data_IF_857450879922
#
_entry.id   IF_857450879922
#
_cell.length_a   1.000
_cell.length_b   1.000
_cell.length_c   1.000
_cell.angle_alpha   90.00
_cell.angle_beta   90.00
_cell.angle_gamma   90.00
#
_symmetry.space_group_name_H-M   'P 1'
#
loop_
_entity.id
_entity.type
_entity.pdbx_description
1 polymer ?
#
# COMPACT_ATOMS: atom_id res chain seq x y z
N UNK A 1 -54.72 -30.71 -5.96
CA UNK A 1 -54.31 -29.78 -4.75
C UNK A 1 -52.95 -30.56 -4.04
N UNK A 2 -52.06 -31.70 -5.13
CA UNK A 2 -51.06 -31.77 -4.80
C UNK A 2 -49.61 -30.99 -5.18
N UNK A 3 -49.72 -30.28 -5.97
CA UNK A 3 -49.12 -29.45 -6.69
C UNK A 3 -48.69 -28.05 -5.47
N UNK A 4 -49.53 -27.43 -5.25
CA UNK A 4 -49.65 -26.45 -4.26
C UNK A 4 -48.57 -26.41 -3.30
N UNK A 5 -48.47 -27.42 -2.27
CA UNK A 5 -47.21 -27.97 -1.42
C UNK A 5 -45.98 -27.85 -1.66
N UNK A 6 -45.74 -27.98 -3.32
CA UNK A 6 -44.16 -27.93 -3.49
C UNK A 6 -43.86 -26.59 -4.01
N UNK A 7 -44.78 -26.18 -4.71
CA UNK A 7 -44.19 -24.20 -4.90
C UNK A 7 -44.28 -23.75 -3.49
N UNK A 8 -45.14 -24.01 -2.17
CA UNK A 8 -44.73 -23.55 -1.39
C UNK A 8 -43.46 -23.50 -0.16
N UNK A 9 -42.97 -24.99 -0.46
CA UNK A 9 -41.57 -24.83 -0.19
C UNK A 9 -40.54 -23.82 -0.86
N UNK A 10 -40.82 -24.28 -2.15
CA UNK A 10 -39.67 -23.77 -3.01
C UNK A 10 -40.03 -21.92 -2.81
N UNK A 11 -41.01 -21.38 -2.56
CA UNK A 11 -41.15 -19.83 -2.19
C UNK A 11 -40.35 -19.42 -0.87
N UNK A 12 -40.58 -20.40 -0.28
CA UNK A 12 -39.93 -20.36 1.57
C UNK A 12 -38.10 -20.60 1.83
N UNK A 13 -38.17 -21.20 0.21
CA UNK A 13 -36.29 -21.43 0.07
C UNK A 13 -35.72 -20.09 -0.27
N UNK A 14 -36.54 -19.70 -1.39
CA UNK A 14 -36.22 -18.58 -1.58
C UNK A 14 -36.37 -17.31 -0.77
N UNK A 15 -37.15 -16.98 -0.76
CA UNK A 15 -37.31 -16.04 0.64
C UNK A 15 -36.55 -15.36 1.80
N UNK A 16 -35.74 -16.68 2.12
CA UNK A 16 -34.74 -17.06 3.03
C UNK A 16 -33.47 -16.52 2.33
N UNK A 17 -33.53 -16.19 0.98
CA UNK A 17 -32.20 -15.79 0.70
C UNK A 17 -32.28 -14.14 -0.04
N UNK A 18 -33.19 -13.79 0.44
CA UNK A 18 -34.13 -12.19 0.32
C UNK A 18 -33.66 -11.76 1.74
N UNK A 19 -33.18 -12.17 3.06
CA UNK A 19 -33.33 -11.87 4.29
C UNK A 19 -32.17 -10.67 3.81
N UNK A 20 -32.30 -9.56 4.30
CA UNK A 20 -31.58 -8.03 4.34
C UNK A 20 -30.36 -8.51 5.41
N UNK A 21 -29.25 -8.88 5.01
CA UNK A 21 -28.24 -8.72 5.65
C UNK A 21 -27.56 -6.96 6.12
N UNK A 22 -28.03 -7.22 7.26
CA UNK A 22 -27.93 -5.87 7.95
C UNK A 22 -26.20 -5.60 7.45
N UNK A 23 -25.56 -5.57 6.35
CA UNK A 23 -24.32 -4.64 6.07
C UNK A 23 -23.80 -3.40 7.28
N UNK A 24 -23.72 -3.43 8.33
CA UNK A 24 -23.32 -2.56 8.90
C UNK A 24 -22.10 -1.68 8.30
N UNK A 25 -22.60 -0.74 7.25
CA UNK A 25 -21.26 0.04 6.84
C UNK A 25 -20.61 0.58 8.20
N UNK A 26 -19.04 -0.14 8.57
CA UNK A 26 -18.40 0.65 9.55
C UNK A 26 -18.42 1.86 9.19
N UNK A 27 -18.81 2.76 10.15
CA UNK A 27 -18.82 4.36 9.91
C UNK A 27 -17.36 4.60 9.90
N UNK A 28 -17.12 5.32 8.89
CA UNK A 28 -15.76 5.84 8.38
C UNK A 28 -14.69 6.02 9.37
N UNK A 29 -13.67 6.69 9.34
CA UNK A 29 -12.81 6.59 10.53
C UNK A 29 -12.87 7.16 11.39
N UNK A 30 -14.15 7.71 11.91
CA UNK A 30 -14.01 8.30 13.00
C UNK A 30 -13.54 9.42 14.14
N UNK A 31 -12.38 9.93 12.96
CA UNK A 31 -11.36 11.29 13.55
C UNK A 31 -11.04 11.75 12.28
N UNK A 32 -10.42 12.99 12.59
CA UNK A 32 -9.74 13.49 12.05
C UNK A 32 -8.51 14.29 12.54
N UNK A 33 -8.05 14.99 11.50
CA UNK A 33 -5.95 15.45 11.92
C UNK A 33 -6.23 16.59 11.45
N UNK A 34 -5.65 17.45 12.05
CA UNK A 34 -5.34 19.13 11.51
C UNK A 34 -4.07 19.49 12.45
N UNK A 35 -3.39 20.30 10.96
CA UNK A 35 -2.10 20.68 11.86
C UNK A 35 -2.63 21.79 11.99
N UNK A 36 -1.70 22.31 13.27
CA UNK A 36 -1.81 23.57 14.59
C UNK A 36 -0.37 24.63 13.61
N UNK A 37 -0.80 25.24 12.88
CA UNK A 37 0.77 26.24 12.47
C UNK A 37 1.06 27.21 12.89
N UNK A 38 2.59 27.07 13.13
CA UNK A 38 3.08 28.14 13.62
C UNK A 38 4.32 28.85 13.43
N UNK A 39 5.05 29.25 14.60
CA UNK A 39 6.18 29.93 13.58
C UNK A 39 7.52 29.12 12.75
N UNK A 40 7.49 29.77 11.55
CA UNK A 40 8.20 29.30 10.32
C UNK A 40 7.31 29.16 9.35
N UNK A 41 5.85 29.23 9.80
CA UNK A 41 5.46 28.27 8.79
C UNK A 41 5.38 29.34 7.69
N UNK A 42 5.18 29.02 6.23
CA UNK A 42 5.49 29.76 4.77
C UNK A 42 4.04 30.18 4.29
N UNK A 43 2.96 29.29 4.15
CA UNK A 43 1.78 29.15 3.67
C UNK A 43 0.66 29.10 5.12
N UNK A 44 0.59 29.92 5.69
CA UNK A 44 -0.80 30.10 6.51
C UNK A 44 -2.61 29.26 6.17
N UNK A 45 -2.25 29.20 4.63
CA UNK A 45 -3.55 28.84 4.10
C UNK A 45 -3.47 27.34 3.75
N UNK A 46 -2.38 26.28 4.03
CA UNK A 46 -1.38 25.06 3.75
C UNK A 46 -1.99 24.25 4.87
N UNK A 47 -2.82 23.20 4.67
CA UNK A 47 -3.20 21.74 5.21
C UNK A 47 -2.06 21.15 5.59
N UNK A 48 -1.08 21.63 5.57
CA UNK A 48 0.51 20.79 5.81
C UNK A 48 1.60 22.05 6.21
N UNK A 49 2.53 21.09 7.10
CA UNK A 49 3.33 21.83 7.71
C UNK A 49 4.86 22.14 6.78
N UNK A 50 5.03 23.55 5.96
CA UNK A 50 5.83 23.99 5.46
C UNK A 50 6.72 25.35 6.26
N UNK A 51 7.57 25.12 6.92
CA UNK A 51 8.75 25.94 7.72
C UNK A 51 9.85 26.26 7.01
N UNK A 52 10.00 27.38 7.24
CA UNK A 52 11.13 28.11 6.49
C UNK A 52 12.23 28.12 8.13
N UNK A 53 13.14 27.22 7.82
CA UNK A 53 13.92 26.68 8.78
C UNK A 53 15.11 27.47 9.19
N UNK A 54 15.67 27.93 10.21
CA UNK A 54 16.36 28.69 10.43
C UNK A 54 17.49 28.12 11.63
N UNK A 55 19.00 28.09 11.59
CA UNK A 55 19.93 27.23 12.24
C UNK A 55 19.39 26.68 13.72
N UNK A 56 19.78 26.86 14.38
CA UNK A 56 19.62 26.21 15.85
C UNK A 56 18.07 27.35 16.79
N UNK A 57 17.62 26.48 16.25
CA UNK A 57 15.90 26.97 16.18
C UNK A 57 15.09 25.94 16.77
N UNK A 58 13.94 26.41 17.44
CA UNK A 58 13.44 24.83 17.80
C UNK A 58 11.99 24.98 16.97
N UNK A 59 11.24 24.26 16.57
CA UNK A 59 10.03 24.60 15.93
C UNK A 59 8.99 23.13 16.35
N UNK A 60 8.00 24.00 17.19
CA UNK A 60 6.51 23.36 17.35
C UNK A 60 5.63 22.66 16.47
N UNK A 61 6.07 21.12 16.14
CA UNK A 61 5.17 20.55 14.91
C UNK A 61 4.20 20.19 15.83
N UNK A 62 2.75 21.14 15.88
CA UNK A 62 1.49 20.43 16.60
C UNK A 62 0.74 19.84 15.67
N UNK A 63 -0.05 18.70 16.11
CA UNK A 63 -1.74 18.17 14.94
C UNK A 63 -2.75 18.63 16.35
N UNK A 64 -3.72 18.91 16.07
CA UNK A 64 -4.89 18.93 16.79
C UNK A 64 -5.35 17.38 15.89
N UNK A 65 -5.67 15.99 17.44
CA UNK A 65 -6.41 15.05 16.51
C UNK A 65 -7.99 14.79 17.74
N UNK A 66 -8.66 14.94 16.46
CA UNK A 66 -10.30 15.00 17.18
C UNK A 66 -11.00 13.70 16.57
N UNK A 67 -11.50 12.91 17.74
CA UNK A 67 -12.31 12.09 18.17
C UNK A 67 -13.77 12.76 17.68
N UNK A 68 -14.41 12.58 16.76
CA UNK A 68 -15.92 12.47 15.86
C UNK A 68 -17.00 11.48 16.66
N UNK A 69 -16.38 10.19 17.18
CA UNK A 69 -17.67 9.35 17.77
C UNK A 69 -18.47 9.80 18.83
N UNK A 70 -19.25 10.00 19.18
CA UNK A 70 -20.13 10.58 20.24
C UNK A 70 -20.05 9.70 21.58
N UNK A 71 -20.15 8.06 21.27
CA UNK A 71 -19.99 7.68 23.08
C UNK A 71 -18.76 6.53 23.25
N UNK A 72 -17.57 6.70 22.16
CA UNK A 72 -16.31 5.93 21.96
C UNK A 72 -14.94 6.79 22.46
N UNK A 73 -14.18 6.34 23.54
CA UNK A 73 -13.26 6.81 23.70
C UNK A 73 -11.99 6.43 22.58
N UNK A 74 -11.03 7.28 21.66
CA UNK A 74 -10.41 6.55 20.98
C UNK A 74 -9.25 6.67 21.69
N UNK A 75 -7.77 5.65 21.51
CA UNK A 75 -6.53 5.83 21.42
C UNK A 75 -5.87 5.63 19.82
N UNK A 76 -4.59 6.57 19.97
CA UNK A 76 -3.61 6.72 18.69
C UNK A 76 -2.85 6.60 19.18
N UNK A 77 -1.91 6.23 18.03
CA UNK A 77 -0.75 6.26 18.09
C UNK A 77 -0.41 7.30 16.86
N UNK A 78 0.93 8.13 17.56
CA UNK A 78 0.99 9.08 16.67
C UNK A 78 2.82 9.40 16.71
N UNK A 79 3.14 9.15 15.42
CA UNK A 79 4.77 9.32 15.04
C UNK A 79 5.36 10.10 13.90
N UNK A 80 6.35 10.55 13.98
CA UNK A 80 7.20 11.31 13.01
C UNK A 80 7.87 10.67 12.16
N UNK A 81 7.44 10.43 10.56
CA UNK A 81 7.71 9.59 9.78
C UNK A 81 8.92 10.01 8.79
N UNK A 82 9.71 9.67 8.23
CA UNK A 82 10.52 10.13 7.08
C UNK A 82 9.68 9.88 5.66
N UNK A 83 9.72 10.48 4.95
CA UNK A 83 8.77 10.48 3.41
C UNK A 83 9.87 9.52 3.02
N UNK A 84 9.57 8.52 1.68
CA UNK A 84 9.95 8.01 1.26
C UNK A 84 9.71 7.67 -0.42
N UNK A 85 10.31 7.34 -1.15
CA UNK A 85 9.32 6.77 -2.72
C UNK A 85 9.01 5.76 -2.25
N UNK A 86 7.84 5.30 -2.96
CA UNK A 86 7.07 3.78 -2.95
C UNK A 86 7.38 3.33 -4.14
N UNK A 87 7.03 2.30 -4.63
CA UNK A 87 7.85 1.67 -6.52
C UNK A 87 6.55 2.06 -7.43
N UNK A 88 5.85 2.82 -6.77
CA UNK A 88 4.31 3.10 -7.70
C UNK A 88 5.23 4.89 -8.31
N UNK A 89 6.17 5.02 -7.68
CA UNK A 89 6.90 6.52 -8.01
C UNK A 89 5.98 7.60 -7.54
N UNK A 90 5.23 7.60 -5.96
CA UNK A 90 4.95 8.55 -5.31
C UNK A 90 5.43 8.57 -4.07
N UNK A 91 5.63 9.73 -3.56
CA UNK A 91 6.38 10.18 -1.63
C UNK A 91 5.12 9.49 -1.05
N UNK A 92 5.94 8.65 -0.03
CA UNK A 92 5.05 7.79 0.61
C UNK A 92 5.57 8.47 1.57
N UNK A 93 4.64 9.08 3.04
CA UNK A 93 4.45 9.77 4.44
C UNK A 93 4.02 8.67 5.03
N UNK A 94 4.01 7.61 4.76
CA UNK A 94 3.36 6.26 5.67
C UNK A 94 4.63 5.50 6.32
N UNK A 95 4.95 4.94 7.64
CA UNK A 95 5.70 4.27 7.97
C UNK A 95 6.77 3.41 7.55
N UNK A 96 7.22 3.17 6.87
CA UNK A 96 8.48 2.31 6.27
C UNK A 96 9.63 1.60 6.96
N UNK A 97 9.83 0.18 6.23
CA UNK A 97 11.44 -0.17 6.81
C UNK A 97 12.24 0.12 5.43
N UNK A 98 11.96 1.26 4.77
CA UNK A 98 12.99 1.73 3.75
C UNK A 98 13.94 2.38 4.49
N UNK A 99 15.56 2.21 4.35
CA UNK A 99 16.69 2.94 4.99
C UNK A 99 16.76 4.20 3.81
N UNK A 100 17.17 5.67 4.77
CA UNK A 100 17.28 7.28 3.97
C UNK A 100 18.93 6.45 3.56
N UNK A 101 18.86 7.30 2.31
CA UNK A 101 20.17 7.64 1.34
C UNK A 101 21.08 8.12 2.47
N UNK A 102 22.43 7.58 2.35
CA UNK A 102 23.05 8.39 3.20
C UNK A 102 23.48 9.90 3.29
N UNK A 103 23.66 10.40 4.21
CA UNK A 103 23.39 11.70 4.50
C UNK A 103 22.49 12.45 4.39
N UNK A 104 21.41 11.50 4.54
CA UNK A 104 19.98 12.57 4.67
C UNK A 104 19.99 12.64 6.38
N UNK A 105 18.53 13.73 6.54
CA UNK A 105 18.51 14.21 7.91
C UNK A 105 17.27 13.82 8.22
N UNK A 106 16.61 13.16 8.79
CA UNK A 106 14.86 12.48 9.32
C UNK A 106 14.67 13.52 10.10
N UNK A 107 13.37 14.00 10.66
CA UNK A 107 12.21 14.30 11.20
C UNK A 107 12.71 14.04 12.71
N UNK A 108 12.51 12.71 12.60
CA UNK A 108 13.42 11.57 14.21
C UNK A 108 14.67 12.28 14.72
N UNK A 109 15.94 12.49 13.72
CA UNK A 109 16.98 13.26 14.42
C UNK A 109 16.61 14.64 15.17
N UNK A 110 15.54 15.57 14.48
CA UNK A 110 15.23 16.40 14.96
C UNK A 110 14.62 16.73 15.94
N UNK A 111 14.18 15.49 17.01
CA UNK A 111 13.51 16.07 18.09
C UNK A 111 13.68 16.23 19.51
N UNK A 112 13.76 17.50 19.87
CA UNK A 112 14.44 17.60 21.14
C UNK A 112 14.53 16.50 22.33
N UNK A 113 13.58 15.74 22.91
CA UNK A 113 13.48 15.03 23.98
C UNK A 113 13.48 13.34 23.07
N UNK A 114 13.77 13.13 22.20
CA UNK A 114 14.59 11.76 21.07
C UNK A 114 12.83 11.15 21.14
N UNK A 115 12.13 11.52 21.79
CA UNK A 115 10.56 11.62 21.63
C UNK A 115 9.79 11.08 20.34
N UNK A 116 10.15 10.47 19.20
CA UNK A 116 9.38 10.40 17.98
C UNK A 116 8.19 9.91 17.70
N UNK A 117 7.67 9.14 19.22
CA UNK A 117 6.63 8.61 18.96
C UNK A 117 5.45 8.84 20.36
N UNK A 118 4.21 9.13 20.17
CA UNK A 118 3.56 9.74 21.04
C UNK A 118 2.20 8.58 21.14
N UNK A 119 1.60 8.24 23.16
CA UNK A 119 -0.23 7.65 22.42
C UNK A 119 -0.48 8.72 22.85
N UNK A 120 -2.01 8.66 22.90
CA UNK A 120 -2.80 9.34 23.18
C UNK A 120 -4.15 8.67 23.47
N UNK A 121 -5.09 9.17 24.10
CA UNK A 121 -6.30 8.66 24.39
C UNK A 121 -6.82 10.01 24.10
N UNK A 122 -8.09 9.94 23.87
CA UNK A 122 -9.20 11.11 23.61
C UNK A 122 -10.52 10.68 23.26
N UNK A 123 -11.21 11.48 24.71
CA UNK A 123 -12.62 11.04 24.58
C UNK A 123 -13.33 11.45 23.63
N UNK A 124 -15.01 11.17 23.63
CA UNK A 124 -15.42 11.53 22.33
C UNK A 124 -15.73 12.76 22.18
N UNK A 125 -15.97 12.66 21.01
CA UNK A 125 -15.88 14.32 20.48
C UNK A 125 -14.94 15.64 21.19
N UNK A 126 -13.98 14.84 21.99
CA UNK A 126 -12.86 15.69 22.32
C UNK A 126 -11.79 16.04 21.46
N UNK A 127 -11.16 16.86 21.52
CA UNK A 127 -9.72 17.31 20.73
C UNK A 127 -8.66 17.63 21.73
N UNK A 128 -7.65 17.12 21.36
CA UNK A 128 -6.03 16.76 22.15
C UNK A 128 -4.72 17.21 20.84
N UNK A 129 -4.17 18.27 21.57
CA UNK A 129 -3.00 18.37 20.80
C UNK A 129 -1.85 17.91 20.94
N UNK A 130 -0.90 17.40 20.06
CA UNK A 130 0.35 16.55 20.46
C UNK A 130 1.40 17.44 19.54
N UNK A 131 2.49 17.66 20.58
CA UNK A 131 2.90 18.31 19.97
C UNK A 131 4.88 17.98 19.88
N UNK A 132 5.82 17.87 18.90
CA UNK A 132 6.92 17.28 18.29
C UNK A 132 7.79 18.58 18.21
N UNK A 133 8.56 18.80 19.37
CA UNK A 133 9.68 20.13 19.23
C UNK A 133 10.77 19.71 18.25
N UNK A 134 10.90 20.22 17.08
CA UNK A 134 12.28 19.70 15.96
C UNK A 134 13.36 20.68 16.55
N UNK A 135 14.29 20.61 16.72
CA UNK A 135 15.60 21.26 17.21
C UNK A 135 16.60 21.26 15.98
N UNK A 136 16.64 22.57 14.91
CA UNK A 136 17.62 22.38 13.89
C UNK A 136 18.89 22.79 14.75
N UNK A 137 19.83 21.85 13.73
CA UNK A 137 21.51 21.66 13.92
C UNK A 137 21.84 23.38 13.97
N UNK A 138 23.17 22.93 14.87
CA UNK A 138 23.92 24.26 14.16
C UNK A 138 24.48 24.90 12.99
N UNK A 139 24.42 23.65 12.01
CA UNK A 139 25.05 23.73 10.99
C UNK A 139 23.97 23.42 9.74
N UNK A 140 23.91 24.59 8.72
CA UNK A 140 22.94 24.45 7.76
C UNK A 140 22.60 22.99 7.25
N UNK A 141 21.13 22.62 7.41
CA UNK A 141 20.53 21.58 6.80
C UNK A 141 20.70 21.71 5.24
N UNK A 142 21.04 20.95 4.41
CA UNK A 142 21.35 20.54 3.41
C UNK A 142 20.19 20.17 2.04
N UNK A 143 19.17 21.40 2.27
CA UNK A 143 18.08 21.19 1.01
C UNK A 143 17.10 20.78 2.31
N UNK A 144 16.05 20.19 1.51
CA UNK A 144 14.75 19.44 2.14
C UNK A 144 14.79 18.25 3.15
N UNK A 145 14.24 18.84 4.37
CA UNK A 145 13.69 17.53 5.22
C UNK A 145 12.49 17.43 5.09
N UNK A 146 11.92 15.81 4.50
CA UNK A 146 10.97 15.70 4.08
C UNK A 146 10.29 14.71 4.76
N UNK A 147 8.73 14.25 5.64
CA UNK A 147 8.62 13.76 6.46
C UNK A 147 6.53 14.28 6.52
N UNK A 148 6.35 13.13 7.83
CA UNK A 148 4.85 13.19 8.16
C UNK A 148 4.94 13.62 9.74
N UNK A 149 3.95 13.84 10.04
CA UNK A 149 3.76 12.86 11.33
C UNK A 149 1.88 12.62 11.05
N UNK A 150 2.50 11.02 11.53
CA UNK A 150 1.16 9.86 11.04
C UNK A 150 0.52 9.58 11.89
N UNK A 151 -0.33 9.53 12.43
CA UNK A 151 -1.80 9.52 12.77
C UNK A 151 -2.50 8.31 12.71
N UNK A 152 -2.70 7.13 13.41
CA UNK A 152 -2.95 5.84 13.45
C UNK A 152 -4.54 5.73 14.68
N UNK A 153 -5.28 5.09 14.54
CA UNK A 153 -6.58 4.96 15.57
C UNK A 153 -5.72 3.31 16.11
N UNK A 154 -5.50 3.23 17.36
CA UNK A 154 -5.10 1.72 17.62
C UNK A 154 -6.79 1.04 17.26
N UNK A 155 -6.93 -0.35 16.81
CA UNK A 155 -8.41 -0.79 16.83
C UNK A 155 -8.39 -1.21 18.23
N UNK A 156 -9.48 -1.03 18.20
CA UNK A 156 -10.22 -1.72 19.75
C UNK A 156 -10.49 -3.08 19.47
N UNK A 157 -9.48 -3.73 20.54
CA UNK A 157 -9.84 -5.77 20.61
C UNK A 157 -11.54 -6.02 20.80
N UNK A 158 -12.43 -5.99 19.86
CA UNK A 158 -13.70 -6.23 19.66
C UNK A 158 -13.54 -8.06 20.29
N UNK A 159 -14.58 -8.49 21.31
CA UNK A 159 -14.64 -9.63 21.42
C UNK A 159 -14.17 -10.89 20.31
N UNK A 160 -13.01 -11.87 20.38
CA UNK A 160 -13.50 -12.75 19.37
C UNK A 160 -13.98 -13.32 19.18
N UNK A 161 -14.63 -13.01 17.72
CA UNK A 161 -15.46 -13.53 16.69
C UNK A 161 -15.06 -14.57 16.30
N UNK A 162 -15.34 -16.13 16.67
CA UNK A 162 -15.23 -17.05 15.74
C UNK A 162 -15.17 -17.08 14.29
N UNK A 163 -14.49 -16.64 13.50
CA UNK A 163 -14.43 -16.42 12.01
C UNK A 163 -13.38 -15.48 11.31
N UNK A 164 -13.50 -15.48 10.02
CA UNK A 164 -12.07 -14.90 8.99
C UNK A 164 -12.79 -12.98 9.26
N UNK A 165 -12.53 -12.52 10.02
CA UNK A 165 -12.92 -11.08 10.27
C UNK A 165 -11.79 -9.95 9.36
N UNK A 166 -12.11 -9.49 8.44
CA UNK A 166 -11.31 -8.44 8.17
C UNK A 166 -11.62 -6.99 8.98
N UNK A 167 -10.34 -6.24 9.53
CA UNK A 167 -10.19 -5.17 10.68
C UNK A 167 -9.68 -4.01 9.66
N UNK A 168 -10.46 -2.63 9.38
CA UNK A 168 -9.43 -1.87 8.84
C UNK A 168 -8.92 -1.06 9.82
N UNK A 169 -7.56 -0.89 9.85
CA UNK A 169 -6.85 -0.05 10.25
C UNK A 169 -7.11 1.64 9.14
N UNK A 170 -7.31 3.02 10.29
CA UNK A 170 -7.70 3.68 9.69
C UNK A 170 -6.50 4.72 10.16
N UNK A 171 -5.43 5.21 9.50
CA UNK A 171 -3.94 6.40 9.56
C UNK A 171 -4.64 7.52 8.88
N UNK A 172 -3.60 8.91 9.35
CA UNK A 172 -3.69 9.83 8.59
C UNK A 172 -2.48 10.46 8.79
N UNK A 173 -1.99 11.13 7.83
CA UNK A 173 -1.07 11.32 7.82
C UNK A 173 -1.44 13.02 7.57
N UNK A 174 0.00 14.47 7.99
CA UNK A 174 0.46 15.31 8.14
C UNK A 174 1.62 15.67 7.44
N UNK A 175 2.08 16.12 6.46
CA UNK A 175 3.26 16.19 5.50
C UNK A 175 4.35 17.47 6.69
N UNK A 176 5.34 17.10 6.16
CA UNK A 176 6.65 18.14 7.11
C UNK A 176 7.45 18.35 6.18
N UNK A 177 7.38 19.60 5.84
CA UNK A 177 8.65 20.48 4.92
C UNK A 177 9.33 21.45 5.65
N UNK A 178 10.33 20.82 6.15
CA UNK A 178 11.31 22.07 6.46
C UNK A 178 12.72 22.21 5.28
N UNK A 179 12.55 23.55 5.12
CA UNK A 179 13.98 24.32 4.23
C UNK A 179 13.99 25.15 4.97
N UNK A 180 15.66 25.84 4.89
CA UNK A 180 16.16 27.32 4.85
C UNK A 180 16.02 27.77 3.84
N UNK A 181 16.14 27.35 2.52
CA UNK A 181 15.50 28.29 1.54
C UNK A 181 15.01 27.36 0.50
N UNK A 182 13.29 27.50 0.03
CA UNK A 182 12.26 27.09 -0.44
C UNK A 182 12.65 27.21 -2.31
N UNK A 183 13.21 28.75 -2.40
CA UNK A 183 13.80 28.84 -3.64
C UNK A 183 14.91 28.52 -4.42
N UNK A 184 15.79 27.97 -3.24
CA UNK A 184 16.96 27.06 -3.80
C UNK A 184 16.88 25.77 -4.75
N UNK A 185 16.88 26.03 -5.79
CA UNK A 185 16.97 25.07 -6.37
C UNK A 185 18.50 23.69 -6.46
N UNK A 186 17.79 22.51 -6.21
CA UNK A 186 18.96 21.50 -5.71
C UNK A 186 19.09 20.38 -6.90
N UNK A 187 19.57 20.28 -7.98
CA UNK A 187 19.84 19.54 -8.99
C UNK A 187 20.01 17.97 -8.16
N UNK A 188 18.86 16.92 -8.49
CA UNK A 188 18.82 15.77 -7.83
C UNK A 188 19.73 15.14 -8.55
N UNK A 189 20.03 14.10 -7.69
CA UNK A 189 21.48 13.07 -8.14
C UNK A 189 20.84 11.87 -7.93
N UNK A 190 20.72 11.30 -9.33
CA UNK A 190 19.92 9.65 -9.25
C UNK A 190 21.30 8.55 -9.68
N UNK A 191 21.04 8.12 -9.15
CA UNK A 191 21.88 6.83 -9.33
C UNK A 191 21.16 5.52 -9.25
N UNK A 192 21.40 4.48 -10.33
CA UNK A 192 20.33 3.01 -10.91
C UNK A 192 21.56 2.42 -9.80
N UNK A 193 21.47 1.98 -8.45
CA UNK A 193 22.38 1.49 -7.24
C UNK A 193 22.32 -0.47 -7.79
N UNK A 194 20.86 -0.80 -8.00
CA UNK A 194 20.89 -2.46 -8.11
C UNK A 194 20.26 -2.52 -9.70
N UNK A 195 20.29 -3.25 -10.46
CA UNK A 195 19.29 -4.51 -11.39
C UNK A 195 19.27 -6.00 -11.12
N UNK A 196 18.26 -6.36 -11.13
CA UNK A 196 18.14 -7.94 -10.92
C UNK A 196 16.52 -8.20 -11.80
N UNK A 197 16.61 -10.07 -11.93
CA UNK A 197 15.20 -10.21 -12.03
C UNK A 197 14.63 -11.30 -10.96
N UNK A 198 13.69 -10.81 -11.04
CA UNK A 198 13.11 -11.49 -9.33
C UNK A 198 11.33 -11.89 -9.67
N UNK A 199 10.88 -12.53 -9.05
CA UNK A 199 9.34 -12.43 -9.01
C UNK A 199 8.35 -12.02 -8.02
N UNK A 200 7.53 -11.33 -7.62
CA UNK A 200 6.07 -11.15 -6.85
C UNK A 200 5.47 -11.76 -6.92
N UNK A 201 4.29 -12.13 -6.44
CA UNK A 201 3.35 -12.54 -6.51
C UNK A 201 3.06 -13.56 -7.97
N UNK A 202 3.73 -14.26 -8.03
CA UNK A 202 3.99 -15.42 -9.30
C UNK A 202 4.69 -15.26 -10.70
N UNK A 203 4.88 -13.60 -10.60
CA UNK A 203 5.14 -12.81 -11.92
C UNK A 203 6.14 -12.53 -12.35
N UNK A 204 7.44 -13.19 -13.24
CA UNK A 204 8.80 -13.12 -13.68
C UNK A 204 8.92 -11.58 -13.77
N UNK A 205 9.69 -10.47 -13.61
CA UNK A 205 10.16 -9.27 -13.88
C UNK A 205 11.59 -8.95 -13.85
N UNK A 206 11.88 -7.66 -14.02
CA UNK A 206 13.08 -6.94 -14.08
C UNK A 206 12.93 -6.05 -13.45
N UNK A 207 13.68 -5.40 -12.62
CA UNK A 207 13.79 -4.71 -11.41
C UNK A 207 14.95 -3.91 -11.48
N UNK A 208 14.98 -2.74 -11.61
CA UNK A 208 16.08 -1.74 -11.15
C UNK A 208 15.94 -0.80 -10.03
N UNK A 209 16.42 -0.55 -9.16
CA UNK A 209 16.81 0.22 -7.98
C UNK A 209 17.41 1.27 -8.01
N UNK A 210 16.59 2.81 -8.19
CA UNK A 210 16.82 3.80 -8.40
C UNK A 210 16.84 4.66 -6.86
N UNK A 211 18.04 5.53 -7.02
CA UNK A 211 18.24 6.43 -5.49
C UNK A 211 18.48 7.46 -6.01
N UNK A 212 17.29 8.67 -4.90
CA UNK A 212 17.86 9.96 -5.15
C UNK A 212 18.67 10.33 -3.77
N UNK A 213 20.10 11.02 -3.92
CA UNK A 213 21.17 10.85 -3.51
C UNK A 213 21.32 12.55 -2.89
N UNK A 214 20.31 13.46 -3.49
CA UNK A 214 20.41 14.73 -3.33
C UNK A 214 19.23 14.85 -1.94
N UNK A 215 19.50 16.37 -1.23
CA UNK A 215 18.40 16.63 -0.17
C UNK A 215 17.37 17.43 -1.04
N UNK A 216 16.97 17.34 -2.53
CA UNK A 216 16.08 17.44 -2.86
C UNK A 216 14.56 16.54 -3.24
N UNK A 217 13.12 16.99 -2.89
CA UNK A 217 12.23 16.24 -3.49
C UNK A 217 12.31 16.73 -5.01
N UNK A 218 11.62 15.77 -5.91
CA UNK A 218 10.97 16.61 -7.53
C UNK A 218 10.13 15.72 -7.71
N UNK A 219 9.44 16.26 -9.05
CA UNK A 219 8.23 15.03 -9.22
C UNK A 219 8.26 15.28 -10.97
N UNK A 220 7.01 15.54 -11.72
CA UNK A 220 6.71 15.31 -12.80
C UNK A 220 7.39 14.47 -14.10
N UNK A 221 8.19 13.36 -13.23
CA UNK A 221 9.28 12.48 -14.04
C UNK A 221 8.65 11.50 -14.81
N UNK A 222 9.52 11.96 -15.90
CA UNK A 222 9.00 10.86 -17.01
C UNK A 222 10.49 9.58 -17.39
N UNK A 223 9.80 8.06 -17.06
CA UNK A 223 10.53 7.12 -16.95
C UNK A 223 10.48 6.58 -18.05
N UNK A 224 11.88 6.28 -18.96
CA UNK A 224 11.50 5.31 -19.60
C UNK A 224 12.72 4.11 -19.58
N UNK A 225 12.03 2.93 -19.55
CA UNK A 225 13.50 1.66 -18.91
C UNK A 225 13.53 0.28 -19.57
N UNK A 226 14.34 0.04 -20.03
CA UNK A 226 14.36 -1.08 -21.11
C UNK A 226 15.42 -1.47 -20.41
N UNK A 227 15.60 -3.41 -20.85
CA UNK A 227 16.66 -4.10 -20.81
C UNK A 227 16.78 -4.71 -22.25
N UNK A 228 18.13 -4.81 -22.47
CA UNK A 228 19.05 -5.53 -23.33
C UNK A 228 20.20 -6.22 -22.80
N UNK A 229 20.10 -7.71 -23.82
CA UNK A 229 21.76 -8.69 -23.56
C UNK A 229 23.38 -7.37 -23.32
N UNK A 230 23.52 -7.88 -22.68
CA UNK A 230 24.48 -6.79 -22.42
C UNK A 230 25.82 -6.43 -23.88
N UNK A 231 25.66 -4.95 -23.86
CA UNK A 231 26.90 -5.19 -25.34
C UNK A 231 25.99 -5.47 -26.63
N UNK A 232 24.57 -5.51 -26.69
CA UNK A 232 23.70 -5.69 -27.69
C UNK A 232 22.26 -4.06 -27.80
N UNK A 233 21.90 -3.65 -28.68
CA UNK A 233 21.03 -2.49 -28.73
C UNK A 233 19.66 -2.80 -28.37
N UNK A 234 19.49 -3.91 -29.34
CA UNK A 234 18.35 -4.81 -29.38
C UNK A 234 17.42 -4.47 -27.96
N UNK A 235 16.04 -4.28 -27.55
CA UNK A 235 15.34 -3.77 -26.48
C UNK A 235 14.44 -5.46 -26.24
N UNK A 236 14.92 -5.48 -24.75
CA UNK A 236 14.00 -7.23 -25.24
C UNK A 236 12.44 -6.74 -24.44
N UNK A 237 12.46 -5.92 -23.15
CA UNK A 237 11.28 -5.85 -22.73
C UNK A 237 11.84 -3.87 -22.26
N UNK A 238 10.64 -2.88 -22.21
CA UNK A 238 10.54 -2.13 -21.98
C UNK A 238 9.76 -1.55 -21.06
N UNK A 239 9.05 -0.49 -19.97
CA UNK A 239 8.21 -0.33 -19.21
C UNK A 239 8.33 1.40 -19.68
N UNK A 240 7.20 1.89 -19.41
CA UNK A 240 7.16 3.48 -19.52
C UNK A 240 6.04 4.22 -18.26
N UNK A 241 6.66 5.27 -17.67
CA UNK A 241 5.23 5.53 -16.54
C UNK A 241 5.63 7.16 -17.02
N UNK A 242 4.71 7.76 -16.28
CA UNK A 242 4.64 9.58 -15.94
C UNK A 242 4.56 9.70 -14.62
N UNK A 243 4.57 10.97 -14.38
CA UNK A 243 3.71 12.16 -13.03
C UNK A 243 4.59 11.12 -12.06
N UNK A 244 6.24 10.90 -11.77
CA UNK A 244 6.35 10.11 -10.95
C UNK A 244 7.10 11.47 -9.45
N UNK A 245 7.28 11.05 -8.76
CA UNK A 245 8.11 11.85 -7.74
C UNK A 245 8.89 10.64 -7.10
N UNK A 246 10.02 11.33 -6.59
CA UNK A 246 10.98 11.42 -5.74
C UNK A 246 10.93 11.92 -4.55
N UNK A 247 10.92 11.69 -2.98
CA UNK A 247 11.57 12.32 -1.94
C UNK A 247 12.90 12.74 -1.94
N UNK A 248 13.56 13.38 -0.93
CA UNK A 248 15.10 13.32 -0.57
C UNK A 248 15.61 12.23 -0.43
N UNK A 249 16.68 12.21 -0.33
CA UNK A 249 17.25 10.64 0.13
C UNK A 249 16.61 9.76 0.39
N UNK A 250 16.15 9.39 -1.07
CA UNK A 250 15.14 7.75 -0.95
C UNK A 250 15.32 6.85 -1.92
N UNK A 251 14.64 5.36 -1.77
CA UNK A 251 14.92 4.90 -3.31
C UNK A 251 13.62 4.24 -3.89
N UNK A 252 13.60 3.59 -4.96
CA UNK A 252 12.79 3.04 -5.51
C UNK A 252 13.16 2.04 -6.41
N UNK A 253 12.09 1.12 -6.54
CA UNK A 253 12.61 -0.02 -7.38
C UNK A 253 11.35 0.44 -8.66
N UNK A 254 12.03 0.31 -9.93
CA UNK A 254 10.62 0.54 -10.65
C UNK A 254 11.10 -0.68 -11.77
N UNK A 255 10.09 -1.20 -11.96
CA UNK A 255 9.03 -2.78 -12.68
C UNK A 255 9.40 -2.66 -14.32
N UNK A 256 9.45 -3.44 -14.43
CA UNK A 256 9.73 -3.97 -16.06
C UNK A 256 9.20 -5.35 -16.24
N UNK A 257 7.85 -5.08 -16.54
CA UNK A 257 7.14 -6.86 -17.28
C UNK A 257 7.71 -7.26 -18.32
N UNK A 258 8.19 -9.26 -17.76
CA UNK A 258 8.49 -9.37 -19.14
C UNK A 258 7.81 -10.49 -19.56
N UNK A 259 6.32 -10.56 -19.53
CA UNK A 259 5.14 -10.72 -20.36
C UNK A 259 5.35 -12.44 -19.69
N UNK A 260 5.55 -12.66 -18.34
CA UNK A 260 5.53 -14.22 -18.01
C UNK A 260 6.40 -15.13 -18.60
N UNK A 261 7.67 -14.09 -19.41
CA UNK A 261 8.74 -14.50 -19.19
C UNK A 261 10.21 -14.54 -18.72
N UNK A 262 10.85 -15.59 -18.46
CA UNK A 262 11.80 -15.57 -17.58
C UNK A 262 12.52 -15.87 -18.80
N UNK A 263 13.67 -14.40 -18.08
CA UNK A 263 14.82 -14.27 -19.30
C UNK A 263 15.87 -15.44 -18.99
N UNK A 264 16.65 -15.81 -20.15
CA UNK A 264 17.60 -17.15 -19.87
C UNK A 264 18.89 -16.85 -19.20
N UNK A 265 19.96 -17.69 -18.94
CA UNK A 265 20.84 -17.45 -18.13
C UNK A 265 21.64 -16.50 -19.32
N UNK A 266 22.42 -15.38 -18.68
CA UNK A 266 23.25 -14.37 -19.54
C UNK A 266 23.22 -13.54 -18.52
N UNK A 267 24.05 -12.21 -19.42
CA UNK A 267 24.61 -10.81 -18.68
C UNK A 267 23.28 -10.05 -19.58
N UNK A 268 23.04 -8.99 -18.87
CA UNK A 268 21.86 -8.28 -19.50
C UNK A 268 22.23 -6.90 -18.98
N UNK A 269 22.40 -5.52 -19.59
CA UNK A 269 21.77 -4.34 -18.98
C UNK A 269 20.69 -3.01 -18.65
N UNK A 270 20.15 -3.05 -17.76
CA UNK A 270 19.24 -2.61 -17.32
C UNK A 270 19.18 -1.05 -17.24
N UNK A 271 18.52 -0.52 -18.66
CA UNK A 271 18.57 1.42 -18.99
C UNK A 271 17.42 1.89 -17.99
N UNK A 272 17.69 3.14 -17.98
CA UNK A 272 16.69 3.68 -17.65
C UNK A 272 16.86 5.48 -17.61
N UNK A 273 16.32 6.17 -18.47
CA UNK A 273 16.27 7.41 -18.94
C UNK A 273 14.88 8.17 -18.19
N UNK A 274 14.60 9.05 -17.35
CA UNK A 274 14.35 9.87 -16.50
C UNK A 274 14.24 11.21 -16.86
N UNK A 275 13.33 12.08 -16.83
CA UNK A 275 12.97 13.14 -17.47
C UNK A 275 12.04 13.93 -16.38
N UNK A 276 12.66 15.06 -16.01
CA UNK A 276 11.93 16.34 -15.14
C UNK A 276 12.27 17.46 -15.83
N UNK A 277 11.07 18.13 -16.67
CA UNK A 277 11.44 19.51 -16.78
C UNK A 277 12.60 19.25 -18.57
N UNK A 278 13.52 20.68 -17.33
CA UNK A 278 14.66 20.01 -18.55
C UNK A 278 15.89 19.15 -18.11
N UNK A 279 15.56 18.69 -17.35
CA UNK A 279 16.19 17.85 -16.69
C UNK A 279 16.63 16.35 -16.80
N UNK A 280 17.67 15.96 -17.55
CA UNK A 280 17.87 14.26 -18.21
C UNK A 280 18.89 13.71 -17.52
N UNK A 281 18.49 12.45 -17.28
CA UNK A 281 19.02 11.31 -15.92
C UNK A 281 19.36 9.75 -17.13
N UNK A 282 20.39 9.48 -17.39
CA UNK A 282 20.22 8.74 -18.36
C UNK A 282 21.40 7.46 -17.50
N UNK A 283 20.65 6.68 -17.05
CA UNK A 283 21.55 5.61 -16.03
C UNK A 283 21.49 4.36 -16.74
N UNK A 284 22.28 3.33 -16.49
CA UNK A 284 22.61 1.71 -17.20
C UNK A 284 23.45 0.89 -15.61
N UNK A 285 22.95 -0.51 -15.81
CA UNK A 285 23.31 -1.12 -14.75
C UNK A 285 23.01 -2.62 -15.29
N UNK A 286 24.77 -3.38 -14.97
CA UNK A 286 24.35 -4.55 -15.75
C UNK A 286 24.20 -5.53 -14.38
N UNK A 287 23.36 -6.25 -14.86
CA UNK A 287 23.30 -7.78 -13.88
C UNK A 287 23.35 -9.28 -14.43
N UNK A 288 23.46 -10.29 -13.78
CA UNK A 288 23.57 -11.37 -14.73
C UNK A 288 22.33 -11.99 -14.04
N UNK A 289 21.88 -13.17 -14.82
CA UNK A 289 20.49 -14.06 -15.10
C UNK A 289 21.64 -15.01 -14.97
N UNK A 290 21.74 -15.79 -13.53
CA UNK A 290 22.24 -17.31 -13.97
C UNK A 290 20.99 -18.46 -13.34
N UNK A 291 21.44 -19.64 -13.52
CA UNK A 291 20.98 -20.92 -13.68
C UNK A 291 19.48 -21.25 -12.20
N UNK A 292 21.00 -20.45 -11.41
CA UNK A 292 20.17 -20.79 -9.67
C UNK A 292 18.82 -19.41 -9.35
N UNK A 293 18.56 -18.39 -10.03
CA UNK A 293 18.41 -17.10 -9.67
C UNK A 293 17.27 -17.54 -10.33
N UNK A 294 17.48 -18.27 -11.77
CA UNK A 294 15.89 -18.36 -12.72
C UNK A 294 15.69 -19.47 -12.07
N UNK A 295 15.63 -20.60 -11.53
CA UNK A 295 15.26 -21.63 -10.59
C UNK A 295 14.65 -21.34 -9.23
N UNK A 296 15.10 -19.95 -8.39
CA UNK A 296 14.37 -19.71 -7.54
C UNK A 296 13.56 -18.46 -8.03
N UNK A 297 12.96 -17.93 -8.97
CA UNK A 297 12.22 -17.41 -9.65
C UNK A 297 11.08 -18.17 -10.02
N UNK A 298 11.30 -19.52 -10.80
CA UNK A 298 10.67 -20.50 -11.18
C UNK A 298 9.65 -20.74 -10.27
N UNK A 299 10.84 -21.31 -9.21
CA UNK A 299 9.76 -21.94 -8.31
C UNK A 299 8.55 -21.06 -7.26
N UNK A 300 8.80 -20.09 -6.95
CA UNK A 300 7.93 -18.80 -6.74
C UNK A 300 6.60 -18.33 -7.88
N UNK A 301 6.62 -18.94 -9.08
CA UNK A 301 5.75 -18.84 -10.37
C UNK A 301 4.79 -20.47 -9.67
N UNK A 302 5.35 -21.65 -9.22
CA UNK A 302 5.18 -22.98 -9.21
C UNK A 302 4.18 -22.36 -7.54
N UNK A 303 4.24 -21.88 -6.98
CA UNK A 303 3.63 -22.14 -6.02
C UNK A 303 2.72 -20.89 -5.91
N UNK A 304 2.85 -19.79 -6.77
CA UNK A 304 1.37 -18.95 -6.73
C UNK A 304 0.33 -19.69 -7.65
N UNK A 305 0.32 -21.03 -8.40
CA UNK A 305 -0.27 -21.82 -9.12
C UNK A 305 -0.92 -22.86 -8.06
N UNK A 306 -0.69 -23.50 -7.19
CA UNK A 306 -1.09 -23.94 -6.12
C UNK A 306 -2.43 -23.47 -5.19
N UNK A 307 -2.32 -22.59 -5.58
CA UNK A 307 -3.66 -21.77 -4.52
C UNK A 307 -5.07 -22.35 -4.57
N UNK A 308 -5.07 -22.83 -5.73
CA UNK A 308 -6.68 -22.97 -6.92
C UNK A 308 -7.07 -24.83 -6.65
N UNK A 309 -6.62 -25.57 -6.01
CA UNK A 309 -6.73 -27.27 -6.29
C UNK A 309 -8.04 -27.30 -5.48
N UNK A 310 -7.92 -26.60 -4.47
CA UNK A 310 -9.20 -26.76 -3.17
C UNK A 310 -10.53 -26.06 -3.35
N UNK A 311 -10.10 -25.51 -4.51
CA UNK A 311 -11.80 -24.76 -4.75
C UNK A 311 -12.41 -25.46 -5.46
N UNK A 312 -12.18 -26.30 -6.53
CA UNK A 312 -12.63 -27.18 -7.67
C UNK A 312 -12.68 -28.56 -6.59
N UNK A 313 -12.22 -28.98 -5.84
CA UNK A 313 -12.72 -30.01 -5.03
C UNK A 313 -14.49 -29.46 -4.11
N UNK A 314 -14.29 -28.37 -3.39
CA UNK A 314 -15.89 -27.94 -3.19
C UNK A 314 -16.91 -27.81 -4.34
N UNK A 315 -16.20 -27.16 -5.37
CA UNK A 315 -17.36 -26.78 -5.95
C UNK A 315 -18.18 -28.38 -6.45
N UNK A 316 -17.10 -29.45 -6.87
CA UNK A 316 -17.19 -30.69 -7.05
C UNK A 316 -17.79 -31.53 -6.01
N UNK A 317 -17.69 -31.18 -4.96
CA UNK A 317 -18.98 -31.83 -3.84
C UNK A 317 -19.85 -31.17 -3.34
N UNK A 318 -20.51 -29.93 -3.78
CA UNK A 318 -21.53 -28.96 -3.87
C UNK A 318 -22.18 -29.85 -4.74
N UNK A 319 -21.83 -29.63 -5.72
CA UNK A 319 -22.35 -30.00 -7.49
C UNK A 319 -23.03 -31.38 -7.14
N UNK A 320 -22.26 -32.67 -6.49
CA UNK A 320 -22.29 -33.94 -5.92
C UNK A 320 -23.34 -34.13 -4.93
N UNK A 321 -23.18 -33.53 -3.98
CA UNK A 321 -24.31 -32.98 -3.35
C UNK A 321 -25.99 -33.17 -3.70
N UNK A 322 -26.06 -31.57 -4.45
CA UNK A 322 -27.02 -31.40 -5.22
C UNK A 322 -27.82 -32.47 -6.17
N UNK A 323 -26.81 -33.44 -6.95
CA UNK A 323 -27.33 -34.41 -7.33
C UNK A 323 -27.46 -35.77 -6.64
N UNK A 324 -27.33 -35.78 -5.77
CA UNK A 324 -27.85 -36.79 -4.75
C UNK A 324 -29.26 -36.21 -4.45
N UNK A 325 -29.19 -35.19 -3.56
CA UNK A 325 -30.22 -34.81 -3.55
C UNK A 325 -31.61 -34.33 -4.14
N UNK A 326 -31.28 -34.21 -5.88
CA UNK A 326 -32.22 -34.59 -7.00
C UNK A 326 -32.74 -35.81 -7.22
N UNK A 327 -31.81 -36.74 -6.58
CA UNK A 327 -32.37 -38.01 -6.83
C UNK A 327 -33.07 -38.82 -6.04
N UNK A 328 -32.33 -38.98 -5.16
CA UNK A 328 -33.21 -38.69 -3.70
C UNK A 328 -35.15 -38.23 -3.99
N UNK A 329 -35.29 -37.40 -4.12
CA UNK A 329 -36.01 -36.57 -4.09
C UNK A 329 -36.84 -37.43 -5.49
N UNK A 330 -36.68 -37.35 -6.37
CA UNK A 330 -36.85 -37.87 -7.72
C UNK A 330 -37.47 -39.48 -7.44
N UNK A 331 -36.37 -40.39 -6.69
CA UNK A 331 -37.01 -41.28 -6.12
C UNK A 331 -38.06 -41.98 -5.55
N UNK A 332 -38.44 -40.97 -4.37
CA UNK A 332 -39.46 -40.61 -3.68
C UNK A 332 -40.90 -40.20 -4.13
N UNK A 333 -40.21 -39.22 -5.06
CA UNK A 333 -41.58 -38.74 -5.92
C UNK A 333 -42.16 -39.70 -7.12
N UNK A 334 -40.96 -40.79 -7.77
CA UNK A 334 -41.67 -42.23 -8.46
C UNK A 334 -42.47 -42.75 -7.32
N UNK A 335 -42.31 -43.62 -6.18
CA UNK A 335 -42.48 -44.24 -5.41
C UNK A 335 -44.27 -43.85 -4.70
N UNK A 336 -44.35 -42.45 -4.98
CA UNK A 336 -45.83 -42.21 -4.75
C UNK A 336 -47.00 -42.37 -5.80
N UNK A 337 -46.05 -42.28 -7.20
CA UNK A 337 -47.45 -42.51 -8.08
C UNK A 337 -47.76 -43.54 -8.26
N UNK A 338 -47.12 -44.73 -7.99
CA UNK A 338 -47.66 -45.88 -7.98
C UNK A 338 -49.00 -46.87 -7.22
N UNK A 339 -48.90 -45.69 -6.05
CA UNK A 339 -49.67 -46.20 -4.67
C UNK A 339 -51.41 -45.82 -5.11
N UNK A 340 -51.91 -45.32 -6.55
CA UNK A 340 -53.29 -44.62 -6.43
C UNK A 340 -54.18 -45.48 -7.98
N UNK A 341 -53.25 -46.43 -8.21
CA UNK A 341 -54.23 -47.10 -9.37
C UNK A 341 -54.78 -48.37 -9.25
N UNK A 342 -55.22 -48.56 -8.00
CA UNK A 342 -55.98 -50.35 -7.37
C UNK A 342 -56.64 -50.10 -6.33
N UNK A 343 -56.90 -49.15 -6.66
CA UNK A 343 -58.93 -49.08 -5.71
C UNK A 343 -59.83 -48.52 -6.74
N UNK A 344 -60.23 -49.14 -7.96
CA UNK A 344 -61.35 -49.42 -8.42
C UNK A 344 -61.78 -50.93 -9.01
N UNK A 345 -62.50 -51.65 -8.28
CA UNK A 345 -62.82 -52.87 -9.34
C UNK A 345 -63.87 -52.92 -8.05
#
# INVERSE_FOLDING_TARGET
>A
MKFIKGLGCFAILLFTLFLPVNAHAEEGAGFTVTPVLGKGQTDPAAGYFSIKAEKNTSYPVTVAVQNLTENETQDFDIQLVQATTSNNGHIDYTPSSKKMEAGGLSLKDLVEDKKATQKVTVAAGQTKNITFNLKLPQDNIKGTVLGSVYVRKVPQETAKSKGVGVRNAFAMTIPVILSEDFNKKITPKLELTNAQMKSDTGVPKVVGEVSNQAPSMFGQIKVDAWVTEKGKTDKLYQSQSEKYEMAPYSSFEYTIDTNNHLLKPGKYTYHMLMKSGDKSFDMARDFTVDSKNRETVNSRLLEGEKSNTNLWWLIAAGVGISIIIFLVAFGLGKRKGNTDENEDE
#
